data_IF_349965437969
#
_entry.id   IF_349965437969
#
_cell.length_a   1.000
_cell.length_b   1.000
_cell.length_c   1.000
_cell.angle_alpha   90.00
_cell.angle_beta   90.00
_cell.angle_gamma   90.00
#
_symmetry.space_group_name_H-M   'P 1'
#
loop_
_entity.id
_entity.type
_entity.pdbx_description
1 polymer ?
#
# COMPACT_ATOMS: atom_id res chain seq x y z
N UNK A 1 -15.85 -12.45 -7.41
CA UNK A 1 -14.64 -11.24 -7.45
C UNK A 1 -13.74 -10.64 -6.85
N UNK A 2 -14.29 -10.74 -5.53
CA UNK A 2 -13.51 -10.09 -4.45
C UNK A 2 -12.00 -10.60 -3.74
N UNK A 3 -12.38 -11.86 -4.35
CA UNK A 3 -10.48 -12.52 -4.54
C UNK A 3 -9.32 -12.01 -5.14
N UNK A 4 -10.16 -11.69 -6.47
CA UNK A 4 -9.52 -10.69 -7.31
C UNK A 4 -8.90 -9.48 -6.65
N UNK A 5 -9.52 -8.79 -5.97
CA UNK A 5 -9.70 -7.17 -5.87
C UNK A 5 -8.43 -7.56 -4.29
N UNK A 6 -8.79 -8.32 -3.84
CA UNK A 6 -7.54 -8.55 -2.70
C UNK A 6 -6.36 -8.63 -3.51
N UNK A 7 -6.09 -9.69 -4.21
CA UNK A 7 -4.74 -10.05 -4.62
C UNK A 7 -4.42 -8.15 -5.95
N UNK A 8 -5.33 -7.76 -5.69
CA UNK A 8 -5.16 -6.42 -6.73
C UNK A 8 -4.55 -5.64 -5.71
N UNK A 9 -5.27 -5.23 -3.91
CA UNK A 9 -4.36 -4.77 -3.09
C UNK A 9 -3.03 -4.94 -2.28
N UNK A 10 -2.95 -6.71 -2.76
CA UNK A 10 -1.47 -7.25 -2.61
C UNK A 10 -0.65 -6.47 -3.35
N UNK A 11 -0.90 -6.72 -5.17
CA UNK A 11 0.04 -6.65 -6.13
C UNK A 11 0.74 -4.88 -6.15
N UNK A 12 -0.46 -4.14 -5.39
CA UNK A 12 -0.54 -2.37 -5.01
C UNK A 12 0.97 -2.32 -4.21
N UNK A 13 0.89 -3.28 -3.24
CA UNK A 13 1.83 -3.15 -2.03
C UNK A 13 3.31 -3.89 -3.15
N UNK A 14 3.41 -5.23 -3.74
CA UNK A 14 4.62 -4.97 -4.26
C UNK A 14 4.98 -4.26 -5.13
N UNK A 15 4.13 -3.65 -6.02
CA UNK A 15 4.48 -2.19 -6.95
C UNK A 15 4.89 -1.12 -6.11
N UNK A 16 4.47 -0.86 -4.79
CA UNK A 16 4.86 0.15 -4.04
C UNK A 16 6.28 -0.25 -3.79
N UNK A 17 6.69 -1.25 -3.44
CA UNK A 17 8.12 -1.32 -3.20
C UNK A 17 8.97 -1.78 -4.01
N UNK A 18 8.60 -1.86 -5.32
CA UNK A 18 9.10 -1.58 -6.37
C UNK A 18 9.99 -0.64 -6.99
N UNK A 19 8.24 0.03 -7.50
CA UNK A 19 8.65 1.64 -7.23
C UNK A 19 9.27 2.38 -6.25
N UNK A 20 9.45 2.21 -5.31
CA UNK A 20 10.45 2.99 -4.40
C UNK A 20 11.70 2.60 -4.36
N UNK A 21 12.24 1.49 -4.78
CA UNK A 21 13.49 0.85 -4.23
C UNK A 21 13.92 1.86 -5.87
N UNK A 22 13.23 1.28 -6.67
CA UNK A 22 13.77 2.33 -8.48
C UNK A 22 13.71 3.78 -7.83
N UNK A 23 12.65 4.08 -7.79
CA UNK A 23 12.86 5.62 -7.30
C UNK A 23 13.59 6.47 -6.75
N UNK A 24 14.07 5.46 -5.61
CA UNK A 24 14.96 6.07 -4.44
C UNK A 24 16.20 5.18 -4.32
N UNK A 25 16.65 4.57 -5.53
CA UNK A 25 17.77 3.86 -5.48
C UNK A 25 18.67 4.41 -4.95
N UNK A 26 19.16 5.42 -5.18
CA UNK A 26 20.52 5.92 -4.90
C UNK A 26 20.97 6.44 -3.15
N UNK A 27 19.42 7.47 -2.79
CA UNK A 27 19.27 7.46 -1.13
C UNK A 27 19.27 6.11 -0.03
N UNK A 28 18.77 5.31 -0.98
CA UNK A 28 18.83 4.10 0.02
C UNK A 28 20.30 3.28 0.28
N UNK A 29 20.37 3.12 -1.14
CA UNK A 29 21.70 2.32 -1.14
C UNK A 29 23.06 2.82 -0.59
N UNK A 30 23.29 4.42 -0.26
CA UNK A 30 24.06 5.39 0.60
C UNK A 30 23.47 4.85 1.79
N UNK A 31 22.14 5.17 2.32
CA UNK A 31 21.99 4.44 3.57
C UNK A 31 22.75 3.46 4.17
N UNK A 32 22.55 2.01 3.25
CA UNK A 32 22.64 1.33 3.62
C UNK A 32 24.01 0.30 3.92
N UNK A 33 24.76 1.36 2.70
CA UNK A 33 26.09 1.44 2.59
C UNK A 33 27.21 1.81 3.70
N UNK A 34 26.23 3.13 4.58
CA UNK A 34 27.03 3.96 5.73
C UNK A 34 26.38 3.08 7.03
N UNK A 35 25.72 1.97 7.24
CA UNK A 35 25.22 0.97 7.88
C UNK A 35 24.47 1.02 8.37
N UNK A 36 22.97 1.18 7.91
CA UNK A 36 21.45 1.34 8.06
C UNK A 36 20.92 2.25 9.30
N UNK A 37 21.44 1.87 10.51
CA UNK A 37 21.19 2.03 12.16
C UNK A 37 21.35 3.78 12.18
N UNK A 38 20.64 4.61 12.21
CA UNK A 38 20.51 6.10 12.18
C UNK A 38 20.83 6.73 10.72
N UNK A 39 20.45 6.03 9.20
CA UNK A 39 21.19 6.25 8.53
C UNK A 39 20.57 7.07 7.47
N UNK A 40 19.12 6.65 8.41
CA UNK A 40 17.95 7.30 7.18
C UNK A 40 17.22 8.57 7.96
N UNK A 41 18.00 9.00 8.80
CA UNK A 41 17.54 10.29 9.57
C UNK A 41 17.49 11.47 8.52
N UNK A 42 18.67 11.45 8.12
CA UNK A 42 19.77 12.82 7.33
C UNK A 42 20.34 12.02 5.86
N UNK A 43 20.31 13.02 4.65
CA UNK A 43 19.45 13.65 4.60
C UNK A 43 18.19 13.33 4.25
N UNK A 44 17.21 14.46 4.21
CA UNK A 44 15.30 14.16 4.06
C UNK A 44 15.31 12.83 3.27
N UNK A 45 16.20 13.08 2.22
CA UNK A 45 15.69 11.84 0.59
C UNK A 45 15.67 11.06 1.29
N UNK A 46 16.43 10.12 2.09
CA UNK A 46 16.25 9.11 2.68
C UNK A 46 15.30 8.73 3.33
N UNK A 47 14.95 9.59 4.41
CA UNK A 47 13.89 9.49 5.36
C UNK A 47 12.57 9.26 3.98
N UNK A 48 12.68 9.92 3.48
CA UNK A 48 11.55 10.02 2.65
C UNK A 48 11.49 8.46 1.57
N UNK A 49 12.87 7.96 1.37
CA UNK A 49 13.15 7.16 0.66
C UNK A 49 12.11 5.53 1.58
N UNK A 50 13.02 5.81 2.67
CA UNK A 50 12.78 4.60 3.56
C UNK A 50 10.81 4.37 4.37
N UNK A 51 10.76 5.86 4.05
CA UNK A 51 9.00 5.68 4.54
C UNK A 51 8.34 5.29 4.04
N UNK A 52 8.33 5.67 2.17
CA UNK A 52 7.86 5.11 1.32
C UNK A 52 8.29 3.90 1.27
N UNK A 53 9.40 2.98 0.96
CA UNK A 53 9.18 1.43 1.19
C UNK A 53 8.93 1.10 2.04
N UNK A 54 8.60 1.48 3.14
CA UNK A 54 8.09 1.09 4.44
C UNK A 54 6.92 0.79 4.61
N UNK A 55 6.20 1.60 3.55
CA UNK A 55 4.64 1.17 3.65
C UNK A 55 4.29 0.31 2.92
N UNK A 56 4.68 -0.18 1.98
CA UNK A 56 4.96 -1.24 1.15
C UNK A 56 4.40 -2.33 1.46
N UNK A 57 5.25 -2.83 2.35
CA UNK A 57 5.06 -4.37 3.24
C UNK A 57 3.82 -3.92 4.15
N UNK A 58 3.53 -2.52 4.67
CA UNK A 58 1.86 -2.68 5.14
C UNK A 58 0.90 -2.69 4.67
N UNK A 59 0.83 -2.40 3.00
CA UNK A 59 -0.01 -2.45 2.02
C UNK A 59 -0.45 -3.76 1.89
N UNK A 60 0.87 -4.52 1.43
CA UNK A 60 0.98 -6.39 1.33
C UNK A 60 -0.27 -6.71 2.65
N UNK A 61 0.44 -6.43 3.54
CA UNK A 61 -0.27 -6.82 4.94
C UNK A 61 -1.82 -6.80 4.56
N UNK A 62 -2.27 -5.64 3.87
CA UNK A 62 -3.63 -5.34 4.02
C UNK A 62 -4.46 -6.24 2.78
N UNK A 63 -3.76 -6.50 1.48
CA UNK A 63 -3.87 -7.01 0.71
C UNK A 63 -4.00 -8.92 0.90
N UNK A 64 -3.21 -9.05 1.60
CA UNK A 64 -3.10 -10.65 2.43
C UNK A 64 -4.41 -10.54 3.69
N UNK A 65 -4.49 -10.04 4.44
CA UNK A 65 -5.46 -9.59 5.20
C UNK A 65 -6.50 -9.72 4.41
N UNK A 66 -7.12 -8.90 3.32
CA UNK A 66 -7.97 -9.42 2.80
C UNK A 66 -8.48 -10.59 1.80
N UNK A 67 -7.60 -11.33 1.33
CA UNK A 67 -7.53 -12.57 0.85
C UNK A 67 -7.63 -13.80 1.90
N UNK A 68 -7.51 -13.51 2.96
CA UNK A 68 -7.48 -14.50 4.02
C UNK A 68 -9.27 -13.75 4.11
N UNK A 69 -9.19 -12.92 4.59
CA UNK A 69 -11.14 -12.71 4.95
C UNK A 69 -12.14 -13.08 3.86
N UNK A 70 -11.90 -13.06 2.51
CA UNK A 70 -12.20 -13.37 1.35
C UNK A 70 -12.60 -15.02 1.86
N UNK A 71 -11.15 -16.00 1.71
CA UNK A 71 -11.45 -16.80 1.72
C UNK A 71 -12.31 -17.67 3.50
N UNK A 72 -12.45 -17.19 4.28
CA UNK A 72 -13.00 -17.78 5.43
C UNK A 72 -14.13 -16.61 5.40
N UNK A 73 -14.74 -15.62 4.80
CA UNK A 73 -16.16 -15.36 4.59
C UNK A 73 -16.30 -13.51 5.60
N UNK A 74 -15.11 -13.57 5.86
CA UNK A 74 -15.43 -11.97 6.65
C UNK A 74 -15.34 -11.02 6.25
N UNK A 75 -16.50 -10.71 5.72
CA UNK A 75 -16.76 -9.77 5.17
C UNK A 75 -16.68 -8.43 6.53
N UNK A 76 -16.72 -8.48 7.36
CA UNK A 76 -16.59 -7.47 8.16
C UNK A 76 -15.12 -7.09 8.61
N UNK A 77 -14.08 -7.90 8.41
CA UNK A 77 -12.85 -7.50 8.15
C UNK A 77 -12.46 -6.69 6.21
N UNK A 78 -12.73 -7.31 5.54
CA UNK A 78 -13.36 -6.99 4.47
C UNK A 78 -13.72 -5.15 4.29
N UNK A 79 -14.51 -4.84 4.64
CA UNK A 79 -15.15 -3.97 4.96
C UNK A 79 -13.93 -2.80 5.87
N UNK A 80 -13.37 -3.18 6.83
CA UNK A 80 -12.16 -2.65 7.51
C UNK A 80 -11.47 -2.26 6.41
N UNK A 81 -10.62 -3.00 6.17
CA UNK A 81 -9.42 -2.56 5.15
C UNK A 81 -10.19 -1.74 3.62
N UNK A 82 -10.96 -2.32 3.30
CA UNK A 82 -11.54 -1.30 1.93
C UNK A 82 -11.86 0.24 2.50
N UNK A 83 -12.81 0.24 3.80
CA UNK A 83 -12.87 1.24 4.30
C UNK A 83 -11.67 2.37 4.46
N UNK A 84 -10.53 1.86 5.08
CA UNK A 84 -9.73 2.51 5.12
C UNK A 84 -8.71 3.03 4.10
N UNK A 85 -8.37 1.81 2.69
CA UNK A 85 -7.68 1.83 2.05
C UNK A 85 -8.49 3.01 0.91
N UNK A 86 -9.85 3.14 0.66
CA UNK A 86 -10.44 4.03 0.05
C UNK A 86 -10.31 5.29 0.67
N UNK A 87 -10.54 5.94 1.74
CA UNK A 87 -10.13 6.91 2.44
C UNK A 87 -8.60 7.87 2.48
N UNK A 88 -8.18 6.62 2.42
CA UNK A 88 -5.98 6.94 2.72
C UNK A 88 -6.33 7.27 0.74
N UNK A 89 -6.87 6.64 0.45
CA UNK A 89 -6.38 6.60 -1.41
C UNK A 89 -7.08 8.21 -1.71
N UNK A 90 -8.05 8.46 -1.41
CA UNK A 90 -8.74 9.82 -1.21
C UNK A 90 -8.04 11.08 -0.99
N UNK A 91 -7.73 10.70 0.47
CA UNK A 91 -6.59 11.92 1.09
C UNK A 91 -5.54 11.74 -0.09
N UNK A 92 -4.58 11.04 -0.64
CA UNK A 92 -3.29 10.71 -0.63
C UNK A 92 -3.97 11.43 -2.41
N UNK A 93 -5.02 11.08 -2.75
CA UNK A 93 -5.45 11.79 -4.11
C UNK A 93 -5.75 13.66 -4.51
N UNK A 94 -5.74 13.67 -3.36
CA UNK A 94 -6.44 15.08 -2.72
C UNK A 94 -5.17 15.85 -2.51
N UNK A 95 -4.13 15.75 -2.31
CA UNK A 95 -2.88 15.68 -1.25
C UNK A 95 -1.60 16.03 -2.76
N UNK A 96 -1.79 14.73 -3.80
CA UNK A 96 -0.94 14.39 -4.66
C UNK A 96 -2.16 13.55 -5.92
N UNK A 97 -2.46 15.20 -6.34
CA UNK A 97 -3.62 14.86 -7.45
C UNK A 97 -2.36 13.86 -8.64
N UNK A 98 -1.51 14.21 -8.92
CA UNK A 98 -0.68 13.26 -10.21
C UNK A 98 0.18 12.12 -9.69
N UNK A 99 -0.06 11.45 -8.00
CA UNK A 99 0.38 10.43 -7.80
C UNK A 99 -0.24 9.02 -7.78
N UNK A 100 0.59 7.80 -7.88
CA UNK A 100 -0.20 6.43 -7.95
C UNK A 100 -1.17 6.34 -7.15
N UNK A 101 -2.14 6.97 -6.42
CA UNK A 101 -2.89 6.64 -5.15
C UNK A 101 -4.37 6.45 -6.21
N UNK A 102 -3.91 6.79 -7.26
CA UNK A 102 -5.49 6.79 -7.99
C UNK A 102 -5.38 4.97 -8.50
N UNK A 103 -4.77 4.40 -8.92
CA UNK A 103 -4.52 2.86 -8.63
C UNK A 103 -5.46 2.42 -7.29
N UNK A 104 -4.93 2.79 -6.36
CA UNK A 104 -5.21 2.48 -4.91
C UNK A 104 -6.45 2.46 -5.11
N UNK A 105 -7.41 4.09 -5.51
CA UNK A 105 -8.40 4.57 -5.56
C UNK A 105 -9.54 3.88 -6.19
N UNK A 106 -9.03 3.30 -7.64
CA UNK A 106 -10.10 2.22 -8.50
C UNK A 106 -10.04 0.63 -8.05
N UNK A 107 -8.95 0.40 -6.84
CA UNK A 107 -9.02 -1.00 -6.34
C UNK A 107 -10.08 -1.27 -5.01
N UNK A 108 -9.63 -0.07 -3.99
CA UNK A 108 -10.21 -0.19 -2.49
C UNK A 108 -11.68 0.19 -2.24
N UNK A 109 -12.31 0.85 -3.27
CA UNK A 109 -13.86 0.99 -2.91
C UNK A 109 -14.62 -0.34 -3.37
N UNK A 110 -13.82 -1.05 -4.30
CA UNK A 110 -14.58 -2.28 -4.89
C UNK A 110 -13.98 -3.77 -3.13
N UNK A 111 -13.21 -3.21 -2.61
CA UNK A 111 -13.26 -4.32 -1.50
C UNK A 111 -14.38 -4.33 -0.36
N UNK A 112 -14.45 -2.77 -0.24
CA UNK A 112 -15.38 -2.14 1.10
C UNK A 112 -16.87 -2.98 0.09
N UNK A 113 -17.55 -2.41 -1.17
CA UNK A 113 -18.37 -3.19 -2.19
C UNK A 113 -18.73 -4.24 -1.78
N UNK A 114 -17.45 -5.37 -1.62
CA UNK A 114 -17.36 -6.67 -1.33
C UNK A 114 -17.43 -7.27 0.01
N UNK A 115 -17.10 -6.34 0.56
CA UNK A 115 -17.35 -6.67 2.42
C UNK A 115 -18.84 -6.29 2.56
N UNK A 116 -19.80 -5.39 1.51
CA UNK A 116 -21.44 -6.06 1.94
C UNK A 116 -21.78 -6.89 1.11
N UNK A 117 -21.20 -7.97 0.45
CA UNK A 117 -21.79 -9.00 -0.16
C UNK A 117 -22.27 -8.52 -1.44
N UNK A 118 -22.11 -7.64 -2.29
CA UNK A 118 -22.28 -7.25 -3.45
C UNK A 118 -21.19 -8.08 -4.75
N UNK A 119 -20.14 -8.57 -4.49
CA UNK A 119 -18.71 -8.46 -5.05
C UNK A 119 -18.73 -9.98 -4.91
#
# INVERSE_FOLDING_TARGET
>A
MAIVVAWCLFALGVAHIAFGVIKYRTPLLEAVSAGFIGQFQVPEIRRTAFWFVLLGPLLMFAGHAAVHAVSVGDLALLRLIGFYATATSLVGVVAFPKSPFWAALLVAPLLLVAGYGVL
#
